data_IF_774847741799
#
_entry.id   IF_774847741799
#
_cell.length_a   1.000
_cell.length_b   1.000
_cell.length_c   1.000
_cell.angle_alpha   90.00
_cell.angle_beta   90.00
_cell.angle_gamma   90.00
#
_symmetry.space_group_name_H-M   'P 1'
#
loop_
_entity.id
_entity.type
_entity.pdbx_description
1 polymer ?
#
# COMPACT_ATOMS: atom_id res chain seq x y z
N UNK A 1 -49.35 24.26 -15.22
CA UNK A 1 -48.44 24.39 -17.07
C UNK A 1 -47.15 24.31 -17.17
N UNK A 2 -46.64 23.34 -17.63
CA UNK A 2 -46.05 22.47 -16.00
C UNK A 2 -44.18 23.15 -16.13
N UNK A 3 -43.53 22.25 -16.27
CA UNK A 3 -41.70 22.32 -16.29
C UNK A 3 -41.45 22.19 -17.07
N UNK A 4 -41.42 22.92 -18.14
CA UNK A 4 -41.91 24.29 -18.51
C UNK A 4 -43.08 23.94 -19.77
N UNK A 5 -43.62 24.23 -20.82
CA UNK A 5 -44.17 24.04 -22.29
C UNK A 5 -43.82 24.16 -23.31
N UNK A 6 -42.61 23.15 -23.67
CA UNK A 6 -42.30 21.72 -22.53
C UNK A 6 -41.00 22.27 -21.54
N UNK A 7 -40.60 23.69 -21.64
CA UNK A 7 -38.97 24.23 -21.16
C UNK A 7 -38.61 25.21 -22.20
N UNK A 8 -39.74 25.61 -23.55
CA UNK A 8 -40.14 26.70 -24.00
C UNK A 8 -40.26 25.88 -25.22
N UNK A 9 -40.92 25.47 -25.50
CA UNK A 9 -41.64 24.85 -26.57
C UNK A 9 -40.49 23.88 -27.81
N UNK A 10 -39.21 23.90 -26.72
CA UNK A 10 -38.26 23.09 -26.48
C UNK A 10 -36.76 23.53 -26.15
N UNK A 11 -36.82 24.54 -25.54
CA UNK A 11 -35.47 24.99 -24.54
C UNK A 11 -34.56 25.88 -25.31
N UNK A 12 -35.37 27.80 -25.42
CA UNK A 12 -34.78 28.60 -25.93
C UNK A 12 -34.11 29.81 -25.13
N UNK A 13 -33.33 29.31 -23.84
CA UNK A 13 -33.04 29.82 -22.99
C UNK A 13 -33.58 29.58 -21.63
N UNK A 14 -32.87 28.93 -20.72
CA UNK A 14 -33.85 28.66 -19.75
C UNK A 14 -33.32 29.05 -18.15
N UNK A 15 -33.93 29.74 -17.39
CA UNK A 15 -33.65 30.18 -16.33
C UNK A 15 -34.29 29.22 -15.23
N UNK A 16 -33.55 28.76 -13.85
CA UNK A 16 -33.47 28.17 -12.35
C UNK A 16 -33.96 28.79 -11.88
N UNK A 17 -35.62 27.80 -11.39
CA UNK A 17 -35.82 27.97 -9.74
C UNK A 17 -35.83 26.75 -9.01
N UNK A 18 -35.14 26.99 -7.85
CA UNK A 18 -34.77 25.41 -7.01
C UNK A 18 -36.40 24.96 -6.52
N UNK A 19 -37.56 25.43 -6.02
CA UNK A 19 -38.10 24.70 -5.00
C UNK A 19 -39.23 24.11 -5.18
N UNK A 20 -39.30 23.88 -6.36
CA UNK A 20 -40.61 22.73 -6.88
C UNK A 20 -40.72 21.38 -7.86
N UNK A 21 -39.46 20.85 -8.04
CA UNK A 21 -39.20 20.43 -9.54
C UNK A 21 -38.84 18.80 -9.00
N UNK A 22 -38.60 18.87 -8.36
CA UNK A 22 -37.93 17.63 -7.54
C UNK A 22 -38.87 16.02 -7.74
N UNK A 23 -40.60 16.28 -7.93
CA UNK A 23 -41.30 15.70 -7.39
C UNK A 23 -42.10 14.98 -8.73
N UNK A 24 -42.30 15.20 -9.83
CA UNK A 24 -42.85 15.42 -10.90
C UNK A 24 -42.53 13.85 -11.77
N UNK A 25 -43.22 12.94 -12.75
CA UNK A 25 -42.79 12.30 -13.68
C UNK A 25 -42.07 12.69 -14.47
N UNK A 26 -42.03 13.20 -15.09
CA UNK A 26 -41.85 14.18 -16.43
C UNK A 26 -40.22 14.58 -16.27
N UNK A 27 -40.17 15.13 -14.92
CA UNK A 27 -38.59 15.09 -14.15
C UNK A 27 -37.40 14.10 -14.13
N UNK A 28 -38.27 13.10 -13.68
CA UNK A 28 -37.42 11.75 -13.88
C UNK A 28 -36.94 11.28 -15.24
N UNK A 29 -37.92 11.39 -16.25
CA UNK A 29 -37.73 10.64 -17.45
C UNK A 29 -36.66 11.93 -18.49
N UNK A 30 -36.74 13.44 -18.25
CA UNK A 30 -35.17 14.48 -18.55
C UNK A 30 -34.19 14.24 -17.83
N UNK A 31 -34.57 13.85 -16.67
CA UNK A 31 -33.10 13.53 -15.75
C UNK A 31 -32.19 12.16 -16.41
N UNK A 32 -33.40 11.45 -16.84
CA UNK A 32 -32.90 9.64 -17.05
C UNK A 32 -32.01 9.87 -18.86
N UNK A 33 -32.65 10.84 -19.23
CA UNK A 33 -32.59 11.06 -21.08
C UNK A 33 -31.14 12.48 -20.91
N UNK A 34 -31.05 12.72 -19.90
CA UNK A 34 -29.91 13.89 -20.01
C UNK A 34 -28.82 12.90 -19.54
N UNK A 35 -29.05 11.67 -18.52
CA UNK A 35 -27.80 11.01 -18.10
C UNK A 35 -27.13 10.02 -19.00
N UNK A 36 -28.19 9.54 -20.08
CA UNK A 36 -27.86 8.30 -21.25
C UNK A 36 -26.75 9.52 -21.90
N UNK A 37 -27.14 10.70 -22.57
CA UNK A 37 -26.07 11.92 -23.01
C UNK A 37 -25.28 12.13 -22.71
N UNK A 38 -24.91 13.01 -21.40
CA UNK A 38 -23.91 13.02 -20.18
C UNK A 38 -22.26 12.04 -20.89
N UNK A 39 -23.33 10.65 -20.20
CA UNK A 39 -22.19 9.23 -20.75
C UNK A 39 -22.01 9.50 -21.89
N UNK A 40 -22.28 9.81 -23.17
CA UNK A 40 -21.66 9.47 -24.28
C UNK A 40 -20.46 10.34 -24.65
N UNK A 41 -20.89 11.65 -23.98
CA UNK A 41 -19.65 12.36 -24.26
C UNK A 41 -18.48 13.50 -23.09
N UNK A 42 -19.33 12.19 -22.06
CA UNK A 42 -18.26 13.24 -20.71
C UNK A 42 -16.52 12.76 -21.12
N UNK A 43 -16.25 11.83 -21.61
CA UNK A 43 -14.69 11.13 -22.05
C UNK A 43 -14.44 12.18 -23.25
N UNK A 44 -15.05 13.07 -23.96
CA UNK A 44 -14.79 13.64 -25.56
C UNK A 44 -14.78 15.16 -25.01
N UNK A 45 -15.79 15.57 -24.85
CA UNK A 45 -16.25 17.14 -25.05
C UNK A 45 -16.91 16.96 -23.48
N UNK A 46 -16.30 17.50 -22.34
CA UNK A 46 -16.79 18.21 -21.12
C UNK A 46 -18.14 18.84 -21.49
N UNK A 47 -18.02 19.84 -21.76
CA UNK A 47 -19.18 20.78 -22.35
C UNK A 47 -19.97 20.40 -23.23
N UNK A 48 -20.20 19.84 -23.99
CA UNK A 48 -21.12 18.82 -24.85
C UNK A 48 -21.55 17.56 -23.91
N UNK A 49 -20.90 17.16 -23.06
CA UNK A 49 -21.47 16.40 -22.18
C UNK A 49 -22.17 17.09 -21.36
N UNK A 50 -22.11 18.64 -20.65
CA UNK A 50 -22.49 19.95 -19.65
C UNK A 50 -23.92 20.59 -20.27
N UNK A 51 -23.75 20.28 -21.44
CA UNK A 51 -24.65 21.39 -22.79
C UNK A 51 -25.34 20.64 -23.54
N UNK A 52 -26.19 19.64 -23.85
CA UNK A 52 -26.38 18.74 -24.96
C UNK A 52 -27.01 19.70 -26.12
N UNK A 53 -27.05 19.17 -27.19
CA UNK A 53 -27.24 19.81 -28.41
C UNK A 53 -28.69 20.31 -28.47
N UNK A 54 -28.70 22.01 -28.42
CA UNK A 54 -30.00 22.93 -28.86
C UNK A 54 -30.86 22.96 -27.00
N UNK A 55 -30.07 22.91 -26.32
CA UNK A 55 -30.22 23.21 -24.82
C UNK A 55 -29.18 24.12 -24.30
N UNK A 56 -29.53 25.33 -24.10
CA UNK A 56 -28.31 26.19 -23.04
C UNK A 56 -29.28 26.73 -22.35
N UNK A 57 -28.76 26.10 -20.85
CA UNK A 57 -29.04 26.94 -19.86
C UNK A 57 -28.07 28.61 -19.29
N UNK A 58 -28.92 28.93 -18.34
CA UNK A 58 -28.33 30.73 -18.66
C UNK A 58 -28.65 31.39 -17.15
N UNK A 59 -27.61 31.61 -16.19
CA UNK A 59 -27.31 32.08 -14.78
C UNK A 59 -26.95 33.52 -15.08
N UNK A 60 -27.32 34.27 -14.87
CA UNK A 60 -27.14 35.48 -14.70
C UNK A 60 -26.32 36.01 -16.27
N UNK A 61 -27.13 35.53 -17.42
CA UNK A 61 -26.69 36.05 -18.98
C UNK A 61 -25.74 35.45 -19.18
N UNK A 62 -25.10 34.39 -18.33
CA UNK A 62 -23.73 33.21 -18.59
C UNK A 62 -24.25 31.83 -19.14
N UNK A 63 -23.67 31.52 -20.24
CA UNK A 63 -23.74 29.68 -20.19
C UNK A 63 -23.57 29.04 -19.05
N UNK A 64 -24.57 28.11 -18.71
CA UNK A 64 -24.09 27.08 -17.03
C UNK A 64 -24.08 25.69 -18.33
N UNK A 65 -23.04 25.10 -17.96
CA UNK A 65 -23.50 23.02 -18.01
C UNK A 65 -24.13 22.41 -16.54
N UNK A 66 -24.71 21.83 -17.15
CA UNK A 66 -25.79 21.52 -15.78
C UNK A 66 -25.29 19.36 -16.07
N UNK A 67 -25.41 19.04 -14.92
CA UNK A 67 -25.17 17.87 -14.19
C UNK A 67 -26.08 17.11 -13.51
N UNK A 68 -26.29 15.60 -13.67
CA UNK A 68 -27.58 15.53 -12.34
C UNK A 68 -26.93 14.02 -12.60
N UNK A 69 -26.66 13.93 -10.55
CA UNK A 69 -26.10 13.23 -10.07
C UNK A 69 -26.61 12.55 -8.52
N UNK A 70 -26.95 11.27 -8.41
CA UNK A 70 -27.53 10.93 -6.92
C UNK A 70 -28.77 11.52 -6.77
N UNK A 71 -29.86 11.87 -7.91
CA UNK A 71 -30.64 12.76 -7.26
C UNK A 71 -31.00 14.05 -7.17
N UNK A 72 -29.64 14.83 -7.88
CA UNK A 72 -29.17 15.94 -7.55
C UNK A 72 -28.87 16.62 -8.65
N UNK A 73 -29.38 17.57 -8.83
CA UNK A 73 -28.52 18.74 -10.27
C UNK A 73 -27.79 19.34 -9.61
N UNK A 74 -26.81 19.66 -10.45
CA UNK A 74 -25.66 20.89 -10.57
C UNK A 74 -25.55 21.20 -11.99
N UNK A 75 -24.95 22.81 -11.34
CA UNK A 75 -24.99 23.90 -12.49
C UNK A 75 -23.24 24.23 -12.05
N UNK A 76 -22.51 24.67 -13.12
CA UNK A 76 -21.38 25.52 -13.53
C UNK A 76 -21.46 26.00 -14.66
N UNK A 77 -21.55 27.99 -14.57
CA UNK A 77 -21.13 29.01 -15.03
C UNK A 77 -20.13 28.36 -16.44
N UNK A 78 -20.12 28.77 -17.44
CA UNK A 78 -18.77 28.91 -18.22
C UNK A 78 -17.79 30.19 -18.56
N UNK A 79 -17.16 30.15 -18.04
CA UNK A 79 -15.95 31.43 -18.17
C UNK A 79 -15.89 31.56 -19.20
N UNK A 80 -15.81 32.62 -20.20
CA UNK A 80 -14.82 32.91 -21.43
C UNK A 80 -13.32 33.19 -21.14
N UNK A 81 -12.63 32.39 -22.22
CA UNK A 81 -11.43 31.78 -21.97
C UNK A 81 -11.17 30.71 -21.04
N UNK A 82 -12.13 30.29 -20.62
CA UNK A 82 -11.36 28.77 -19.63
C UNK A 82 -12.06 27.29 -20.49
N UNK A 83 -11.20 26.58 -20.46
CA UNK A 83 -11.55 25.04 -20.25
C UNK A 83 -13.08 24.68 -19.74
N UNK A 84 -14.06 24.40 -20.21
CA UNK A 84 -14.68 23.74 -19.14
C UNK A 84 -14.89 22.25 -18.99
N UNK A 85 -15.09 22.20 -17.54
CA UNK A 85 -14.24 21.05 -17.17
C UNK A 85 -15.59 20.99 -15.88
N UNK A 86 -16.30 19.80 -15.45
CA UNK A 86 -16.59 19.05 -14.28
C UNK A 86 -15.66 18.65 -13.82
N UNK A 87 -14.99 19.56 -12.46
CA UNK A 87 -14.09 18.46 -11.27
C UNK A 87 -14.84 17.71 -10.72
N UNK A 88 -15.05 16.25 -11.42
CA UNK A 88 -15.31 14.73 -10.88
C UNK A 88 -15.38 14.98 -9.60
N UNK A 89 -14.92 15.57 -8.70
CA UNK A 89 -14.85 15.95 -7.02
C UNK A 89 -15.42 17.37 -6.71
N UNK A 90 -16.72 17.34 -6.87
CA UNK A 90 -17.28 18.25 -5.83
C UNK A 90 -16.99 17.45 -4.36
N UNK A 91 -15.97 17.95 -4.32
CA UNK A 91 -15.68 17.46 -2.39
C UNK A 91 -16.57 18.46 -1.82
N UNK A 92 -17.95 17.56 -1.20
CA UNK A 92 -18.85 18.37 -0.57
C UNK A 92 -17.77 18.46 1.16
N UNK A 93 -18.55 19.79 1.40
CA UNK A 93 -17.54 20.04 2.79
C UNK A 93 -18.22 18.50 4.10
N UNK A 94 -17.34 18.04 5.23
CA UNK A 94 -17.95 16.89 5.24
C UNK A 94 -19.55 17.81 6.80
N UNK A 95 -20.23 16.78 6.82
CA UNK A 95 -21.27 16.66 6.79
C UNK A 95 -21.47 17.47 8.56
N UNK A 96 -20.40 17.40 9.28
CA UNK A 96 -20.50 17.97 10.35
C UNK A 96 -19.97 19.29 10.58
N UNK A 97 -20.98 19.71 11.41
CA UNK A 97 -20.94 20.86 11.34
C UNK A 97 -19.48 22.01 12.18
N UNK A 98 -19.11 22.97 11.61
CA UNK A 98 -18.05 23.61 11.66
C UNK A 98 -16.74 22.55 11.48
N UNK A 99 -16.92 21.31 10.55
CA UNK A 99 -15.74 21.25 10.37
C UNK A 99 -15.02 21.60 8.89
N UNK A 100 -14.25 22.16 8.42
CA UNK A 100 -13.50 23.05 7.55
C UNK A 100 -13.30 21.33 6.10
N UNK A 101 -13.32 20.29 6.44
CA UNK A 101 -12.65 18.90 5.91
C UNK A 101 -13.41 18.55 4.92
N UNK A 102 -12.78 18.11 3.49
CA UNK A 102 -13.60 17.49 2.86
C UNK A 102 -14.09 16.04 2.84
N UNK A 103 -15.32 15.82 2.45
CA UNK A 103 -16.23 14.42 2.38
C UNK A 103 -15.47 13.62 1.44
N UNK A 104 -15.26 12.34 2.29
CA UNK A 104 -14.48 11.38 0.97
C UNK A 104 -15.71 10.09 0.68
N UNK A 105 -16.69 10.22 1.75
CA UNK A 105 -17.91 9.46 1.96
C UNK A 105 -19.02 9.87 2.52
N UNK A 106 -20.04 9.67 1.94
CA UNK A 106 -21.20 9.99 2.14
C UNK A 106 -21.81 11.34 2.61
N UNK A 107 -20.64 12.35 2.48
CA UNK A 107 -20.74 13.50 2.92
C UNK A 107 -19.95 13.62 4.28
N UNK A 108 -19.11 12.80 5.09
CA UNK A 108 -18.49 12.75 6.09
C UNK A 108 -16.64 12.59 5.19
N UNK A 109 -15.71 13.39 6.05
CA UNK A 109 -14.63 13.08 6.03
C UNK A 109 -14.02 12.15 6.33
N UNK A 110 -12.69 12.00 6.39
CA UNK A 110 -12.05 10.68 7.17
C UNK A 110 -11.75 10.87 8.62
N UNK A 111 -12.36 11.79 9.73
CA UNK A 111 -12.05 11.32 10.93
C UNK A 111 -13.62 11.60 11.47
N UNK A 112 -14.52 11.93 10.81
CA UNK A 112 -16.06 11.95 11.16
C UNK A 112 -16.66 10.62 10.34
N UNK A 113 -15.72 9.67 9.48
CA UNK A 113 -16.41 9.01 9.22
C UNK A 113 -16.60 7.33 10.02
N UNK A 114 -17.78 7.14 10.29
CA UNK A 114 -18.06 5.99 10.89
C UNK A 114 -17.44 4.67 10.43
N UNK A 115 -17.60 4.58 8.78
CA UNK A 115 -17.56 3.78 7.84
C UNK A 115 -15.80 2.96 8.39
N UNK A 116 -15.68 1.88 8.40
CA UNK A 116 -14.51 1.43 8.93
C UNK A 116 -13.72 0.85 7.61
N UNK A 117 -12.63 1.41 7.59
CA UNK A 117 -11.27 0.77 6.51
C UNK A 117 -10.79 -0.31 6.28
N UNK A 118 -11.07 -1.45 5.49
CA UNK A 118 -10.33 -2.75 5.87
C UNK A 118 -8.89 -3.03 5.87
N UNK A 119 -8.34 -3.82 6.74
CA UNK A 119 -6.84 -4.56 5.84
C UNK A 119 -7.11 -5.61 5.84
N UNK A 120 -6.72 -6.41 4.47
CA UNK A 120 -7.01 -7.92 4.09
C UNK A 120 -5.11 -9.05 3.96
N UNK A 121 -4.74 -9.62 4.39
CA UNK A 121 -4.49 -10.50 4.53
C UNK A 121 -4.90 -11.38 3.25
N UNK A 122 -4.31 -11.45 2.34
CA UNK A 122 -4.58 -12.43 1.06
C UNK A 122 -3.47 -13.15 0.87
N UNK A 123 -4.01 -14.41 0.16
CA UNK A 123 -3.24 -15.22 -0.23
C UNK A 123 -3.14 -15.85 -1.64
N UNK A 124 -2.29 -16.28 -2.10
CA UNK A 124 -2.70 -16.68 -3.81
C UNK A 124 -2.60 -18.25 -3.30
N UNK A 125 -3.76 -18.65 -3.83
CA UNK A 125 -4.33 -20.33 -3.73
C UNK A 125 -3.75 -21.09 -5.07
N UNK A 126 -3.55 -20.81 -6.01
CA UNK A 126 -3.24 -20.80 -7.54
C UNK A 126 -1.88 -21.17 -7.39
N UNK A 127 -0.95 -20.83 -6.88
CA UNK A 127 0.34 -21.35 -6.36
C UNK A 127 0.29 -22.61 -5.75
N UNK A 128 0.89 -23.78 -5.60
CA UNK A 128 0.75 -24.72 -4.84
C UNK A 128 2.27 -24.90 -4.54
N UNK A 129 3.10 -24.35 -5.08
CA UNK A 129 4.47 -24.47 -4.98
C UNK A 129 4.96 -24.11 -3.90
N UNK A 130 4.18 -22.79 -3.27
CA UNK A 130 4.99 -22.09 -2.72
C UNK A 130 3.74 -21.12 -2.27
N UNK A 131 3.86 -20.73 -0.61
CA UNK A 131 2.44 -19.97 0.18
C UNK A 131 2.86 -18.35 -0.23
N UNK A 132 1.96 -17.74 -0.63
CA UNK A 132 2.82 -16.48 -1.52
C UNK A 132 1.40 -15.57 -0.82
N UNK A 133 1.88 -14.55 0.36
CA UNK A 133 0.86 -13.67 0.84
C UNK A 133 1.19 -12.35 0.58
N UNK A 134 0.09 -11.32 0.93
CA UNK A 134 -0.10 -9.71 0.80
C UNK A 134 -0.85 -9.31 1.90
N UNK A 135 -0.39 -8.57 2.10
CA UNK A 135 -1.41 -7.20 3.08
C UNK A 135 -1.32 -6.27 2.46
N UNK A 136 -3.00 -6.14 1.84
CA UNK A 136 -3.45 -4.82 1.60
C UNK A 136 -4.40 -3.98 2.39
N UNK A 137 -4.35 -2.80 2.75
CA UNK A 137 -4.60 -1.50 2.63
C UNK A 137 -5.61 -0.77 1.68
N UNK A 138 -6.35 -1.23 1.57
CA UNK A 138 -7.31 -0.97 0.08
C UNK A 138 -8.10 0.65 0.27
N UNK A 139 -8.41 1.35 -0.43
CA UNK A 139 -9.28 2.57 0.26
C UNK A 139 -10.78 2.46 0.61
N UNK A 140 -10.96 3.40 1.33
CA UNK A 140 -12.16 3.17 2.48
C UNK A 140 -13.30 3.05 0.79
N UNK A 141 -14.32 2.17 1.70
CA UNK A 141 -15.37 1.91 0.86
C UNK A 141 -16.28 1.92 1.79
N UNK A 142 -17.62 1.21 1.17
CA UNK A 142 -19.08 1.01 1.97
C UNK A 142 -19.06 -0.13 2.49
N UNK A 143 -19.16 -0.98 1.33
CA UNK A 143 -19.13 -2.63 1.39
C UNK A 143 -17.91 -3.67 0.92
N UNK A 144 -18.38 -4.25 1.78
CA UNK A 144 -16.71 -5.42 2.42
C UNK A 144 -16.63 -5.68 0.73
N UNK A 145 -14.89 -5.79 0.69
CA UNK A 145 -14.57 -6.95 -0.51
C UNK A 145 -14.93 -8.14 0.03
N UNK A 146 -15.28 -8.70 -1.44
CA UNK A 146 -14.95 -10.49 -1.81
C UNK A 146 -14.22 -10.71 -2.20
N UNK A 147 -14.04 -12.38 -2.58
CA UNK A 147 -12.60 -12.58 -3.26
C UNK A 147 -12.52 -12.30 -4.29
N UNK A 148 -14.02 -12.49 -5.07
CA UNK A 148 -13.77 -11.88 -6.30
C UNK A 148 -13.38 -10.17 -6.43
N UNK A 149 -14.25 -9.23 -5.43
CA UNK A 149 -14.25 -8.07 -5.64
C UNK A 149 -12.05 -7.31 -5.62
N UNK A 150 -11.90 -8.40 -4.72
CA UNK A 150 -10.36 -7.68 -4.29
C UNK A 150 -9.67 -8.69 -5.43
N UNK A 151 -10.18 -9.64 -6.21
CA UNK A 151 -8.69 -10.16 -7.34
C UNK A 151 -9.43 -8.91 -8.57
N UNK A 152 -10.37 -8.58 -8.68
CA UNK A 152 -10.50 -7.64 -9.97
C UNK A 152 -10.07 -6.20 -9.16
N UNK A 153 -9.96 -5.39 -8.34
CA UNK A 153 -9.38 -4.45 -7.67
C UNK A 153 -8.01 -4.70 -7.84
N UNK A 154 -7.05 -5.97 -7.29
CA UNK A 154 -5.50 -6.19 -7.32
C UNK A 154 -5.23 -6.31 -8.93
N UNK A 155 -5.89 -5.77 -9.72
CA UNK A 155 -5.57 -5.91 -11.40
C UNK A 155 -5.92 -4.67 -11.73
N UNK A 156 -6.47 -3.42 -11.25
CA UNK A 156 -7.11 -2.59 -11.63
C UNK A 156 -5.50 -1.82 -11.82
N UNK A 157 -5.27 -0.23 -12.62
CA UNK A 157 -4.08 0.34 -13.13
C UNK A 157 -3.31 0.86 -11.71
N UNK A 158 -4.23 1.40 -10.30
CA UNK A 158 -3.70 1.52 -9.35
C UNK A 158 -2.58 0.51 -8.84
N UNK A 159 -2.88 -0.90 -9.07
CA UNK A 159 -1.55 -1.55 -8.70
C UNK A 159 -0.79 -1.69 -9.61
N UNK A 160 -0.70 -1.60 -11.30
CA UNK A 160 0.29 -2.14 -11.78
C UNK A 160 1.68 -1.61 -11.62
N UNK A 161 2.26 -0.75 -10.83
CA UNK A 161 3.60 -0.21 -10.18
C UNK A 161 3.70 -1.05 -9.37
N UNK A 162 2.61 -1.69 -8.52
CA UNK A 162 2.96 -1.92 -6.88
C UNK A 162 3.61 -3.52 -6.95
N UNK A 163 4.17 -3.84 -6.17
CA UNK A 163 4.37 -5.02 -6.12
C UNK A 163 3.44 -6.15 -6.47
N UNK A 164 2.23 -6.11 -5.62
CA UNK A 164 1.58 -7.30 -5.98
C UNK A 164 1.03 -7.09 -7.45
N UNK A 165 1.02 -5.58 -8.60
CA UNK A 165 1.35 -5.55 -9.82
C UNK A 165 2.08 -6.59 -10.69
N UNK A 166 3.47 -6.44 -10.39
CA UNK A 166 4.54 -7.54 -10.53
C UNK A 166 4.62 -8.45 -10.14
N UNK A 167 3.95 -9.32 -9.23
CA UNK A 167 3.88 -10.24 -9.22
C UNK A 167 2.66 -11.14 -10.12
N UNK A 168 1.60 -10.25 -10.01
CA UNK A 168 0.69 -10.75 -11.46
C UNK A 168 0.98 -10.44 -12.94
N UNK A 169 1.95 -9.35 -12.95
CA UNK A 169 2.75 -9.73 -14.11
C UNK A 169 3.24 -10.64 -14.63
N UNK A 170 4.19 -11.56 -13.42
CA UNK A 170 4.49 -12.76 -13.52
C UNK A 170 3.29 -14.13 -13.63
N UNK A 171 2.71 -13.57 -12.80
CA UNK A 171 2.11 -14.84 -12.26
C UNK A 171 0.33 -14.25 -12.08
N UNK A 172 0.30 -14.49 -13.85
CA UNK A 172 -1.04 -13.73 -14.67
C UNK A 172 -2.40 -14.81 -14.04
N UNK A 173 -2.47 -15.87 -13.51
CA UNK A 173 -3.33 -16.74 -13.20
C UNK A 173 -3.34 -16.99 -11.60
N UNK A 174 -2.18 -16.37 -10.60
CA UNK A 174 -2.66 -15.48 -9.29
C UNK A 174 -4.02 -15.57 -8.85
N UNK A 175 -4.52 -16.37 -7.89
CA UNK A 175 -6.12 -15.91 -7.70
C UNK A 175 -5.66 -16.19 -6.03
N UNK A 176 -6.02 -14.47 -5.51
CA UNK A 176 -6.37 -14.35 -3.78
C UNK A 176 -7.60 -14.40 -3.28
N UNK A 177 -7.43 -15.07 -1.95
CA UNK A 177 -8.38 -15.86 -1.40
C UNK A 177 -8.11 -14.60 -0.15
N UNK A 178 -9.32 -14.38 0.64
CA UNK A 178 -9.26 -13.26 1.80
C UNK A 178 -8.48 -14.32 2.83
N UNK A 179 -7.89 -14.23 3.72
CA UNK A 179 -7.62 -15.39 5.00
C UNK A 179 -7.94 -14.81 6.33
N UNK A 180 -7.40 -12.78 6.33
CA UNK A 180 -8.09 -12.30 7.67
C UNK A 180 -8.17 -11.22 7.00
N UNK A 181 -9.22 -10.70 7.88
CA UNK A 181 -9.86 -9.18 7.51
C UNK A 181 -9.74 -8.15 9.43
N UNK A 182 -9.14 -7.25 9.34
CA UNK A 182 -9.07 -6.61 9.88
C UNK A 182 -10.05 -5.27 9.46
N UNK A 183 -11.02 -4.12 10.56
CA UNK A 183 -11.72 -3.86 10.37
C UNK A 183 -11.44 -1.76 11.28
N UNK A 184 -11.18 -0.67 11.08
CA UNK A 184 -10.28 -0.12 11.36
C UNK A 184 -11.13 1.42 11.48
N UNK A 185 -10.97 2.88 11.78
CA UNK A 185 -11.43 3.71 11.83
C UNK A 185 -10.43 4.10 10.81
N UNK A 186 -10.37 5.00 10.03
CA UNK A 186 -9.34 5.39 8.78
C UNK A 186 -7.72 5.59 9.31
N UNK A 187 -7.78 6.24 10.44
CA UNK A 187 -6.46 6.85 11.51
C UNK A 187 -5.92 5.73 11.94
N UNK A 188 -6.46 4.70 12.70
CA UNK A 188 -5.94 3.58 13.61
C UNK A 188 -6.02 2.57 11.78
N UNK A 189 -6.45 2.79 11.01
CA UNK A 189 -6.12 1.85 10.20
C UNK A 189 -4.94 1.55 9.60
N UNK A 190 -4.26 3.09 9.46
CA UNK A 190 -2.94 3.15 8.97
C UNK A 190 -2.19 2.73 9.65
N UNK A 191 -1.97 2.81 11.18
CA UNK A 191 -1.61 2.12 12.24
C UNK A 191 -1.45 0.93 12.34
N UNK A 192 -2.83 0.07 12.03
CA UNK A 192 -2.58 -0.91 12.60
C UNK A 192 -2.15 -1.55 11.44
N UNK A 193 -2.35 -1.38 9.80
CA UNK A 193 -1.19 -1.92 8.60
C UNK A 193 0.21 -1.67 8.92
N UNK A 194 0.53 -0.59 9.08
CA UNK A 194 1.82 -0.58 9.28
C UNK A 194 2.66 -1.37 10.34
N UNK A 195 1.70 -1.57 11.63
CA UNK A 195 2.42 -2.82 12.64
C UNK A 195 2.37 -3.93 12.12
N UNK A 196 1.20 -4.60 11.02
CA UNK A 196 0.77 -5.73 10.53
C UNK A 196 1.68 -6.14 9.30
N UNK A 197 2.16 -4.63 8.73
CA UNK A 197 3.63 -4.98 7.70
C UNK A 197 5.00 -5.35 8.39
N UNK A 198 4.93 -4.51 9.58
CA UNK A 198 6.50 -4.93 10.37
C UNK A 198 5.90 -6.70 10.61
N UNK A 199 5.38 -6.98 11.22
CA UNK A 199 5.11 -8.23 12.18
C UNK A 199 5.15 -9.34 11.34
N UNK A 200 4.79 -8.88 9.80
CA UNK A 200 4.52 -10.51 8.77
C UNK A 200 5.71 -10.22 8.54
N UNK A 201 6.47 -9.21 8.33
CA UNK A 201 7.90 -9.05 7.81
C UNK A 201 9.14 -9.61 8.89
N UNK A 202 8.78 -9.41 9.87
CA UNK A 202 9.66 -10.41 10.99
C UNK A 202 9.35 -11.79 11.08
N UNK A 203 7.78 -12.17 10.76
CA UNK A 203 7.18 -13.46 11.33
C UNK A 203 7.40 -14.19 10.03
N UNK A 204 7.77 -14.14 8.55
CA UNK A 204 8.13 -14.77 7.78
C UNK A 204 9.55 -14.82 7.80
N UNK A 205 10.44 -13.49 8.06
CA UNK A 205 11.75 -13.90 7.82
C UNK A 205 12.19 -15.00 8.78
N UNK A 206 11.42 -15.12 10.44
CA UNK A 206 11.76 -16.03 11.03
C UNK A 206 11.54 -17.49 10.69
N UNK A 207 10.12 -17.89 10.01
CA UNK A 207 9.83 -18.97 9.40
C UNK A 207 10.08 -19.07 8.32
N UNK A 208 10.93 -18.37 7.33
CA UNK A 208 11.80 -19.05 6.27
C UNK A 208 13.31 -19.41 6.86
N UNK A 209 13.71 -18.74 8.11
CA UNK A 209 14.82 -19.09 8.53
C UNK A 209 15.04 -20.41 9.36
N UNK A 210 13.79 -21.22 9.44
CA UNK A 210 13.61 -22.48 10.45
C UNK A 210 13.06 -23.37 9.00
N UNK A 211 12.29 -22.76 8.08
CA UNK A 211 11.56 -23.63 7.43
C UNK A 211 12.78 -24.07 6.29
N UNK A 212 13.30 -25.47 5.86
CA UNK A 212 14.78 -25.94 5.01
C UNK A 212 13.58 -26.32 3.69
N UNK A 213 12.52 -26.78 3.48
CA UNK A 213 12.03 -27.17 2.35
C UNK A 213 11.58 -25.99 1.68
N UNK A 214 11.74 -25.56 -0.10
CA UNK A 214 11.26 -24.51 -0.64
C UNK A 214 9.56 -24.17 -0.48
N UNK A 215 9.46 -25.53 -0.19
CA UNK A 215 7.20 -25.73 -0.29
C UNK A 215 6.49 -25.09 1.31
N UNK A 216 7.64 -25.39 2.32
CA UNK A 216 7.26 -24.37 3.62
C UNK A 216 7.60 -23.03 3.85
N UNK A 217 8.20 -22.85 2.75
CA UNK A 217 8.51 -21.13 2.77
C UNK A 217 7.45 -20.13 2.06
N UNK A 218 7.58 -19.08 2.99
CA UNK A 218 6.41 -17.97 2.92
C UNK A 218 7.31 -17.13 2.12
N UNK A 219 6.47 -16.35 0.76
CA UNK A 219 6.49 -15.23 0.07
C UNK A 219 5.72 -14.49 0.91
N UNK A 220 6.18 -13.10 1.22
CA UNK A 220 6.02 -11.62 1.43
C UNK A 220 5.67 -11.01 0.37
N UNK A 221 4.81 -10.68 -0.69
CA UNK A 221 4.71 -9.92 -2.13
C UNK A 221 5.14 -8.53 -1.68
N UNK A 222 4.65 -8.33 -0.17
CA UNK A 222 4.88 -6.47 0.07
C UNK A 222 6.24 -6.35 -0.33
N UNK A 223 6.43 -5.16 -1.03
CA UNK A 223 8.04 -4.66 -1.26
C UNK A 223 8.22 -3.62 -0.20
N UNK A 224 7.25 -2.66 0.19
CA UNK A 224 7.50 -1.47 0.84
C UNK A 224 7.19 -2.12 2.42
N UNK A 225 7.88 -1.38 3.24
CA UNK A 225 6.83 -1.68 4.78
C UNK A 225 6.97 -0.49 5.15
N UNK A 226 6.24 0.44 5.56
CA UNK A 226 6.41 1.34 6.62
C UNK A 226 6.53 1.44 7.91
N UNK A 227 7.15 2.83 8.39
CA UNK A 227 7.00 2.34 10.20
C UNK A 227 7.03 3.01 10.68
N UNK A 228 6.47 3.98 9.94
CA UNK A 228 6.32 5.66 10.67
C UNK A 228 4.74 5.18 11.37
N UNK A 229 4.31 5.90 12.12
CA UNK A 229 3.40 5.35 13.14
C UNK A 229 2.70 3.67 13.67
N UNK A 230 3.88 2.87 13.17
CA UNK A 230 3.31 1.38 13.62
C UNK A 230 3.42 1.73 15.09
N UNK A 231 2.44 1.02 15.61
CA UNK A 231 2.33 0.23 17.14
C UNK A 231 3.67 -0.92 17.42
N UNK A 232 4.38 -0.79 17.64
CA UNK A 232 5.58 -1.55 18.36
C UNK A 232 5.28 -2.80 19.14
N UNK A 233 4.69 -1.76 20.15
CA UNK A 233 3.97 -2.65 21.45
C UNK A 233 3.27 -4.10 20.68
N UNK A 234 1.90 -4.10 19.89
CA UNK A 234 1.23 -4.75 19.20
C UNK A 234 1.86 -6.04 18.47
N UNK A 235 2.94 -5.03 18.09
CA UNK A 235 3.93 -6.45 16.69
C UNK A 235 4.47 -6.97 18.00
N UNK A 236 5.19 -6.81 19.24
CA UNK A 236 6.12 -7.36 20.12
C UNK A 236 4.69 -8.80 20.73
N UNK A 237 3.30 -7.97 21.22
CA UNK A 237 2.60 -8.91 21.69
C UNK A 237 2.39 -9.82 21.06
N UNK A 238 2.15 -9.51 19.50
CA UNK A 238 1.85 -10.87 18.60
C UNK A 238 2.84 -11.43 18.11
N UNK A 239 4.32 -11.10 18.17
CA UNK A 239 5.49 -12.17 17.82
C UNK A 239 5.31 -13.42 19.34
N UNK A 240 4.71 -12.75 20.38
CA UNK A 240 5.09 -13.65 21.66
C UNK A 240 3.81 -14.40 21.51
N UNK A 241 2.53 -14.05 20.84
CA UNK A 241 1.52 -15.21 20.43
C UNK A 241 1.79 -16.69 19.55
N UNK A 242 2.64 -16.00 18.82
CA UNK A 242 3.23 -16.83 17.98
C UNK A 242 4.72 -17.73 17.94
N UNK A 243 4.65 -17.76 19.28
CA UNK A 243 6.15 -18.15 20.18
C UNK A 243 7.67 -17.86 19.54
N UNK A 244 7.56 -16.43 18.80
CA UNK A 244 8.23 -15.68 18.05
C UNK A 244 8.71 -14.32 19.03
N UNK A 245 10.01 -13.95 19.24
CA UNK A 245 10.39 -12.71 20.04
C UNK A 245 12.01 -12.91 20.35
N UNK A 246 12.16 -11.85 21.01
CA UNK A 246 13.30 -11.64 21.56
C UNK A 246 13.33 -11.16 23.33
N UNK A 247 14.67 -11.47 23.42
CA UNK A 247 15.09 -11.08 25.04
C UNK A 247 16.25 -10.46 25.04
N UNK A 248 16.02 -9.68 25.85
CA UNK A 248 17.67 -9.14 26.39
C UNK A 248 18.52 -9.75 26.78
N UNK A 249 19.63 -9.74 27.08
CA UNK A 249 20.62 -10.41 28.12
C UNK A 249 21.85 -9.83 28.40
N UNK A 250 22.10 -10.32 29.78
CA UNK A 250 22.45 -9.19 30.98
C UNK A 250 24.17 -8.95 30.13
N UNK A 251 24.63 -9.51 29.56
CA UNK A 251 25.58 -9.33 28.76
C UNK A 251 25.99 -8.27 28.21
N UNK A 252 26.99 -7.20 28.22
CA UNK A 252 27.61 -6.26 27.37
C UNK A 252 28.56 -6.18 26.86
N UNK A 253 28.41 -5.90 25.66
CA UNK A 253 29.72 -6.60 24.80
C UNK A 253 30.01 -5.32 23.67
N UNK A 254 31.25 -4.91 22.77
CA UNK A 254 31.82 -3.66 23.03
C UNK A 254 31.68 -3.27 21.82
N UNK A 255 31.26 -4.11 20.52
CA UNK A 255 31.20 -3.80 19.07
C UNK A 255 30.77 -2.29 18.87
N UNK A 256 31.27 -1.99 18.51
CA UNK A 256 31.35 -0.92 17.51
C UNK A 256 30.96 -0.51 15.75
N UNK A 257 30.00 0.51 15.33
CA UNK A 257 30.10 0.99 13.65
C UNK A 257 31.39 0.92 13.23
N UNK A 258 32.22 1.42 13.72
CA UNK A 258 33.31 1.86 13.25
C UNK A 258 34.83 0.99 12.63
N UNK A 259 34.51 -0.07 13.49
CA UNK A 259 35.12 -1.46 13.58
C UNK A 259 34.46 -2.96 13.23
N UNK A 260 33.21 -2.73 12.38
CA UNK A 260 32.20 -3.85 11.67
C UNK A 260 33.22 -5.10 11.27
N UNK A 261 32.82 -6.18 11.99
CA UNK A 261 33.92 -7.27 11.89
C UNK A 261 33.05 -7.84 10.45
N UNK A 262 32.02 -7.41 9.76
CA UNK A 262 31.33 -7.76 8.42
C UNK A 262 31.89 -7.20 7.05
N UNK A 263 32.84 -6.26 7.38
CA UNK A 263 33.72 -5.58 6.62
C UNK A 263 34.68 -6.61 6.13
N UNK A 264 34.93 -6.78 4.16
CA UNK A 264 36.25 -7.47 4.04
C UNK A 264 37.20 -7.10 4.00
N UNK A 265 38.79 -7.61 4.23
CA UNK A 265 39.66 -6.59 4.50
C UNK A 265 40.47 -6.54 3.27
N UNK A 266 39.51 -6.39 2.21
CA UNK A 266 39.39 -5.81 0.69
C UNK A 266 38.31 -4.95 0.33
N UNK A 267 38.22 -4.36 1.35
CA UNK A 267 36.97 -3.01 0.84
C UNK A 267 37.24 -2.45 -0.35
N UNK A 268 35.86 -2.57 -0.58
CA UNK A 268 35.71 -1.78 -2.13
C UNK A 268 34.62 -0.72 -2.27
N UNK A 269 34.52 0.58 -2.14
CA UNK A 269 33.91 1.36 -2.12
C UNK A 269 33.06 1.69 -3.71
N UNK A 270 33.61 0.85 -4.70
CA UNK A 270 32.77 0.79 -5.87
C UNK A 270 31.63 -0.61 -5.94
N UNK A 271 31.76 -1.18 -5.32
CA UNK A 271 30.97 -2.51 -4.76
C UNK A 271 29.86 -2.21 -3.91
N UNK A 272 28.63 -2.57 -4.09
CA UNK A 272 27.36 -2.39 -3.74
C UNK A 272 28.11 -3.06 -1.63
N UNK A 273 27.75 -2.18 -0.64
CA UNK A 273 27.73 -2.20 0.67
C UNK A 273 26.53 -1.64 1.10
N UNK A 274 26.90 -1.76 2.71
CA UNK A 274 25.79 -0.74 3.97
C UNK A 274 26.19 -0.13 4.69
N UNK A 275 26.10 1.01 4.78
CA UNK A 275 26.38 1.70 5.53
C UNK A 275 25.59 2.00 6.87
N UNK A 276 25.33 2.59 7.71
CA UNK A 276 24.72 3.21 9.22
C UNK A 276 25.03 4.25 9.62
N UNK A 277 24.07 5.30 9.92
CA UNK A 277 24.13 6.46 10.44
C UNK A 277 23.53 6.77 11.93
N UNK A 278 24.47 7.53 12.49
CA UNK A 278 23.42 7.85 14.08
C UNK A 278 23.83 9.15 13.76
N UNK A 279 22.16 10.12 14.26
CA UNK A 279 22.51 11.34 14.85
C UNK A 279 22.43 11.39 16.61
N UNK A 280 23.60 10.83 16.83
CA UNK A 280 23.87 10.72 17.90
C UNK A 280 23.20 11.07 19.65
N UNK A 281 21.94 10.87 19.10
CA UNK A 281 20.37 11.29 19.65
C UNK A 281 19.61 9.96 20.34
N UNK A 282 20.26 8.90 19.64
CA UNK A 282 19.29 7.56 19.55
C UNK A 282 18.78 7.37 18.19
N UNK A 283 18.92 8.46 17.36
CA UNK A 283 18.34 7.77 15.77
C UNK A 283 18.92 7.26 15.13
N UNK A 284 18.88 5.41 14.04
CA UNK A 284 19.72 5.25 13.50
C UNK A 284 18.90 5.62 12.12
N UNK A 285 19.97 4.86 11.09
CA UNK A 285 19.12 4.76 9.52
C UNK A 285 20.51 3.81 9.07
N UNK A 286 19.97 2.43 8.43
CA UNK A 286 20.80 1.87 7.48
C UNK A 286 20.76 2.34 5.82
N UNK A 287 21.81 1.96 5.37
CA UNK A 287 21.16 1.87 3.60
C UNK A 287 22.51 1.50 3.02
N UNK A 288 22.10 0.94 1.85
CA UNK A 288 22.98 0.39 0.66
C UNK A 288 23.75 1.96 0.06
N UNK A 289 24.52 1.45 -0.69
CA UNK A 289 25.65 2.96 -1.22
C UNK A 289 24.94 3.07 -2.40
N UNK A 290 24.15 2.38 -3.42
CA UNK A 290 23.49 2.58 -4.71
C UNK A 290 21.91 3.23 -4.26
N UNK A 291 21.59 3.49 -2.91
CA UNK A 291 20.25 3.77 -2.65
C UNK A 291 21.10 5.66 -2.76
N UNK A 292 22.11 6.09 -2.97
CA UNK A 292 22.50 7.63 -2.18
C UNK A 292 22.75 8.30 -3.49
N UNK A 293 21.73 7.80 -4.70
CA UNK A 293 22.12 9.16 -6.14
C UNK A 293 20.58 9.11 -6.63
N UNK A 294 20.67 10.74 -6.26
CA UNK A 294 20.05 11.91 -7.23
C UNK A 294 19.15 12.34 -6.22
N UNK A 295 19.13 13.40 -5.62
CA UNK A 295 18.17 14.95 -5.25
C UNK A 295 17.91 15.01 -7.07
N UNK A 296 16.72 14.99 -7.30
CA UNK A 296 15.98 15.94 -8.54
C UNK A 296 15.26 17.04 -7.54
N UNK A 297 15.74 18.52 -7.66
CA UNK A 297 15.34 19.55 -7.07
C UNK A 297 14.41 19.77 -8.78
N UNK A 298 13.59 18.98 -9.16
CA UNK A 298 12.16 19.54 -9.96
C UNK A 298 11.31 20.55 -9.09
N UNK A 299 11.82 22.36 -9.68
CA UNK A 299 10.90 22.70 -9.19
C UNK A 299 9.16 22.45 -9.57
N UNK A 300 8.68 22.31 -8.57
CA UNK A 300 6.95 21.21 -8.77
C UNK A 300 6.43 20.79 -7.65
N UNK A 301 5.05 20.99 -7.13
CA UNK A 301 4.26 20.99 -6.17
C UNK A 301 4.78 20.47 -4.87
N UNK A 302 4.47 20.92 -3.47
CA UNK A 302 5.17 20.26 -2.36
C UNK A 302 4.83 18.59 -2.04
N UNK A 303 3.47 18.18 -3.05
CA UNK A 303 3.27 16.78 -2.96
C UNK A 303 4.36 15.62 -4.06
N UNK A 304 4.85 16.51 -4.52
CA UNK A 304 6.20 15.19 -4.92
C UNK A 304 7.11 15.42 -4.24
N UNK A 305 7.77 16.39 -3.30
CA UNK A 305 8.79 17.29 -2.64
C UNK A 305 9.24 16.19 -1.52
N UNK A 306 8.28 14.49 -1.62
CA UNK A 306 8.87 14.11 -0.37
C UNK A 306 9.58 13.15 -1.04
N UNK A 307 10.79 13.65 -1.25
CA UNK A 307 12.16 12.89 -1.67
C UNK A 307 11.97 11.97 -0.65
N UNK A 308 12.29 10.33 -1.13
CA UNK A 308 12.83 9.31 0.12
C UNK A 308 13.59 9.67 0.59
N UNK A 309 13.83 9.71 1.78
CA UNK A 309 14.82 10.02 2.40
C UNK A 309 15.42 8.47 2.74
N UNK A 310 16.07 7.69 1.76
CA UNK A 310 16.61 6.50 1.42
C UNK A 310 18.07 7.28 1.58
N UNK A 311 18.47 8.62 1.65
CA UNK A 311 19.64 9.16 1.72
C UNK A 311 19.78 9.64 3.78
N UNK A 312 21.36 9.68 3.56
CA UNK A 312 21.26 9.96 5.29
C UNK A 312 21.76 11.62 5.09
N UNK A 313 20.64 12.62 4.42
CA UNK A 313 20.07 13.09 4.93
C UNK A 313 20.04 13.82 6.08
N UNK A 314 21.01 14.56 6.94
CA UNK A 314 20.46 14.99 8.16
C UNK A 314 21.09 14.45 9.11
N UNK A 315 22.03 13.03 8.69
CA UNK A 315 23.38 12.66 9.00
C UNK A 315 24.55 13.31 9.03
N UNK A 316 25.85 13.63 10.16
CA UNK A 316 26.87 14.73 10.08
C UNK A 316 27.52 13.10 9.26
N UNK A 317 28.10 13.27 7.92
CA UNK A 317 29.14 12.64 7.63
C UNK A 317 30.05 11.81 8.35
N UNK A 318 30.44 12.57 9.65
CA UNK A 318 31.22 11.56 10.32
C UNK A 318 30.84 10.44 10.97
N UNK A 319 29.65 10.29 11.15
CA UNK A 319 28.46 9.37 12.05
C UNK A 319 28.18 8.43 11.30
N UNK A 320 28.79 8.12 9.89
CA UNK A 320 28.55 7.66 8.70
C UNK A 320 29.21 6.31 8.74
N UNK A 321 29.23 5.15 8.83
CA UNK A 321 29.97 3.73 9.67
C UNK A 321 29.53 2.86 8.13
N UNK A 322 30.75 2.55 7.53
CA UNK A 322 30.51 0.99 6.65
C UNK A 322 30.39 -0.01 7.67
N UNK A 323 29.43 -0.36 7.22
CA UNK A 323 29.06 -1.72 8.44
C UNK A 323 29.32 -3.29 7.46
N UNK A 324 28.90 -3.03 6.73
CA UNK A 324 28.91 -4.90 5.71
C UNK A 324 29.23 -4.43 3.70
N UNK A 325 30.07 -5.19 3.87
CA UNK A 325 30.23 -5.55 2.09
C UNK A 325 30.30 -7.01 2.00
N UNK A 326 29.55 -7.87 1.20
CA UNK A 326 29.56 -9.42 0.03
C UNK A 326 31.42 -8.98 0.07
N UNK A 327 31.98 -10.28 0.22
CA UNK A 327 33.12 -10.60 -0.44
C UNK A 327 32.69 -11.10 -1.89
N UNK A 328 33.14 -9.66 -2.63
CA UNK A 328 33.76 -10.02 -4.32
C UNK A 328 34.38 -11.45 -4.55
N UNK A 329 34.91 -11.91 -3.95
CA UNK A 329 35.75 -12.90 -4.48
C UNK A 329 34.60 -14.59 -4.28
N UNK A 330 33.21 -14.55 -3.50
CA UNK A 330 32.25 -15.37 -3.28
C UNK A 330 30.97 -15.16 -4.04
N UNK A 331 30.77 -13.62 -4.01
CA UNK A 331 29.37 -13.36 -4.46
C UNK A 331 29.62 -12.49 -5.80
N UNK A 332 28.97 -13.09 -6.97
CA UNK A 332 28.54 -12.09 -7.55
C UNK A 332 27.79 -10.74 -7.72
N UNK A 333 28.45 -9.87 -8.47
CA UNK A 333 27.92 -8.74 -8.40
C UNK A 333 25.91 -8.16 -8.04
N UNK A 334 25.39 -9.13 -8.83
CA UNK A 334 24.25 -9.09 -8.67
C UNK A 334 23.77 -9.88 -7.05
N UNK A 335 24.50 -10.73 -6.92
CA UNK A 335 24.05 -11.79 -5.73
C UNK A 335 24.45 -10.34 -4.15
N UNK A 336 25.67 -9.82 -4.45
CA UNK A 336 26.42 -8.76 -3.91
C UNK A 336 25.48 -8.03 -3.47
N UNK A 337 24.61 -7.51 -4.09
CA UNK A 337 23.59 -6.38 -4.32
C UNK A 337 22.54 -6.60 -3.42
N UNK A 338 22.27 -7.93 -3.97
CA UNK A 338 20.89 -8.71 -3.14
C UNK A 338 21.64 -8.94 -1.52
N UNK A 339 22.18 -9.68 -1.26
CA UNK A 339 22.65 -9.58 -0.04
C UNK A 339 23.14 -8.55 0.63
N UNK A 340 23.35 -7.55 0.02
CA UNK A 340 23.55 -5.53 0.87
C UNK A 340 22.50 -5.43 0.90
N UNK A 341 21.20 -5.40 0.34
CA UNK A 341 19.80 -4.87 0.40
C UNK A 341 19.12 -6.04 1.51
N UNK A 342 19.28 -7.51 1.49
CA UNK A 342 19.19 -7.78 2.84
C UNK A 342 19.62 -7.35 4.12
N UNK A 343 20.74 -6.96 4.57
CA UNK A 343 21.67 -6.89 5.46
C UNK A 343 21.11 -5.40 5.68
N UNK A 344 20.70 -4.14 4.89
CA UNK A 344 20.08 -3.15 4.94
C UNK A 344 18.58 -3.04 5.94
N UNK A 345 17.83 -4.38 5.42
CA UNK A 345 16.74 -4.18 5.80
C UNK A 345 16.85 -5.24 7.38
N UNK A 346 17.76 -5.68 7.55
CA UNK A 346 18.14 -6.55 8.66
C UNK A 346 18.73 -5.60 10.22
N UNK A 347 19.83 -4.45 9.24
CA UNK A 347 20.12 -3.11 9.95
C UNK A 347 18.25 -2.61 10.70
N UNK A 348 17.60 -2.05 10.01
CA UNK A 348 16.16 -1.31 9.97
C UNK A 348 15.68 -1.99 10.93
N UNK A 349 14.89 -3.75 11.08
CA UNK A 349 14.69 -4.48 11.74
C UNK A 349 15.56 -4.48 13.10
N UNK A 350 16.65 -4.19 12.88
CA UNK A 350 17.43 -4.30 14.53
C UNK A 350 16.63 -3.03 15.16
N UNK A 351 16.87 -1.71 14.45
CA UNK A 351 16.69 -0.63 15.33
C UNK A 351 15.05 -1.00 15.46
N UNK A 352 14.72 -1.21 14.70
CA UNK A 352 12.77 -1.72 15.40
C UNK A 352 12.53 -2.49 16.55
N UNK A 353 13.39 -3.63 16.83
CA UNK A 353 13.69 -4.77 17.36
C UNK A 353 14.42 -3.96 18.49
N UNK A 354 15.25 -3.15 18.98
CA UNK A 354 15.81 -2.27 19.86
C UNK A 354 14.58 -0.80 20.38
N UNK A 355 13.82 -0.47 19.62
CA UNK A 355 12.86 0.26 20.28
C UNK A 355 11.73 -0.44 20.85
N UNK A 356 11.44 -1.23 20.20
CA UNK A 356 10.14 -2.42 20.64
C UNK A 356 10.63 -3.11 22.34
N UNK A 357 12.12 -3.13 22.20
CA UNK A 357 12.40 -3.96 23.46
C UNK A 357 12.82 -2.67 24.57
N UNK A 358 12.75 -1.69 24.25
CA UNK A 358 13.10 -0.09 25.10
C UNK A 358 14.39 0.22 25.40
N UNK A 359 15.31 -0.59 24.82
CA UNK A 359 16.71 -0.46 24.02
C UNK A 359 17.54 0.68 24.49
N UNK A 360 18.11 1.24 25.31
CA UNK A 360 18.69 2.82 25.22
C UNK A 360 20.13 2.12 23.89
N UNK A 361 20.49 3.37 23.40
CA UNK A 361 22.05 3.27 22.78
C UNK A 361 23.09 3.36 24.04
N UNK A 362 24.19 2.79 23.67
CA UNK A 362 25.34 3.04 24.51
C UNK A 362 25.89 4.28 25.25
N UNK A 363 25.00 5.58 24.27
CA UNK A 363 25.12 6.62 25.05
C UNK A 363 23.88 6.75 25.84
N UNK A 364 22.66 5.84 26.21
CA UNK A 364 22.04 6.11 26.98
C UNK A 364 20.56 6.77 26.41
N UNK A 365 20.53 7.02 24.98
CA UNK A 365 19.49 7.07 24.83
C UNK A 365 18.68 6.48 24.22
N UNK A 366 17.33 7.03 23.97
CA UNK A 366 16.14 5.53 23.39
C UNK A 366 16.86 5.10 21.72
N UNK A 367 16.44 4.16 22.11
CA UNK A 367 16.50 3.78 20.19
C UNK A 367 15.55 3.85 19.37
N UNK A 368 15.73 4.71 18.24
CA UNK A 368 14.53 4.99 16.92
C UNK A 368 14.96 4.59 16.02
N UNK A 369 14.14 4.66 14.97
CA UNK A 369 13.97 4.41 13.35
C UNK A 369 14.04 5.73 12.75
N UNK A 370 15.05 6.38 12.34
CA UNK A 370 15.28 6.99 11.24
C UNK A 370 14.70 7.25 9.76
N UNK A 371 14.71 5.84 9.57
CA UNK A 371 14.15 5.46 8.23
C UNK A 371 12.27 5.31 8.58
N UNK A 372 11.91 5.93 7.07
CA UNK A 372 9.88 5.73 7.12
C UNK A 372 9.57 4.41 6.73
N UNK A 373 10.79 4.03 5.79
CA UNK A 373 10.44 2.67 5.28
C UNK A 373 11.88 1.74 4.98
N UNK A 374 11.56 0.87 4.57
CA UNK A 374 12.56 -0.07 4.43
C UNK A 374 11.44 -1.52 3.32
N UNK A 375 12.75 -2.00 2.35
CA UNK A 375 12.21 -2.95 1.94
C UNK A 375 12.35 -4.14 2.47
N UNK A 376 11.05 -5.58 2.60
CA UNK A 376 11.07 -7.06 2.87
C UNK A 376 12.24 -7.71 2.26
N UNK A 377 12.78 -9.06 3.07
CA UNK A 377 13.59 -10.27 2.14
C UNK A 377 13.01 -11.00 2.90
N UNK A 378 12.42 -12.17 2.15
CA UNK A 378 11.87 -13.34 2.77
C UNK A 378 12.90 -14.32 2.93
N UNK A 379 13.85 -14.06 2.64
CA UNK A 379 15.20 -14.97 3.02
C UNK A 379 16.52 -14.57 3.60
N UNK A 380 16.23 -13.11 3.72
CA UNK A 380 17.16 -12.39 3.86
C UNK A 380 17.94 -12.47 5.73
N UNK A 381 17.20 -13.50 6.32
CA UNK A 381 17.89 -13.95 7.59
C UNK A 381 19.04 -14.55 7.90
N UNK A 382 20.02 -13.21 8.44
CA UNK A 382 21.21 -13.51 8.57
C UNK A 382 21.50 -13.14 10.56
N UNK A 383 21.36 -14.28 11.69
CA UNK A 383 21.09 -14.14 12.77
C UNK A 383 22.39 -13.17 13.19
N UNK A 384 23.57 -13.02 12.74
CA UNK A 384 24.77 -12.89 13.62
C UNK A 384 25.31 -11.67 12.99
N UNK A 385 24.96 -10.90 11.72
CA UNK A 385 24.98 -9.83 11.28
C UNK A 385 23.86 -9.22 12.14
N UNK A 386 22.38 -9.52 12.40
CA UNK A 386 21.45 -9.34 13.49
C UNK A 386 21.77 -8.31 14.48
N UNK A 387 22.28 -9.95 15.14
CA UNK A 387 22.66 -9.56 16.79
C UNK A 387 24.12 -8.22 16.52
N UNK A 388 25.09 -8.85 15.97
CA UNK A 388 25.71 -7.31 16.09
C UNK A 388 25.51 -6.42 15.86
N UNK A 389 24.18 -5.71 14.50
CA UNK A 389 24.22 -4.75 14.80
C UNK A 389 23.02 -4.41 16.32
N UNK A 390 22.37 -5.48 16.55
CA UNK A 390 21.90 -4.62 17.86
C UNK A 390 22.91 -4.25 19.12
N UNK A 391 24.39 -5.13 19.04
CA UNK A 391 25.50 -4.98 20.04
C UNK A 391 25.89 -3.89 19.68
N UNK A 392 26.13 -3.12 18.12
CA UNK A 392 26.90 -2.00 18.03
C UNK A 392 25.82 -1.02 18.20
N UNK A 393 24.45 -1.24 18.26
CA UNK A 393 23.71 -0.03 18.84
C UNK A 393 23.52 0.17 20.27
N UNK A 394 23.57 -0.74 21.27
CA UNK A 394 23.48 -0.90 22.61
C UNK A 394 23.69 -1.63 23.45
N UNK A 395 25.17 -1.76 23.13
CA UNK A 395 25.95 -2.90 23.79
C UNK A 395 25.59 -4.11 24.57
N UNK A 396 24.31 -4.32 23.86
CA UNK A 396 23.90 -5.35 24.89
C UNK A 396 23.08 -6.19 23.36
N UNK A 397 23.53 -7.51 24.05
CA UNK A 397 23.41 -8.91 23.40
C UNK A 397 22.11 -9.52 23.69
N UNK A 398 20.98 -10.13 22.55
CA UNK A 398 19.79 -10.44 22.40
C UNK A 398 19.44 -12.01 21.87
N UNK A 399 18.63 -12.74 22.13
CA UNK A 399 18.46 -14.03 22.00
C UNK A 399 16.95 -13.71 21.02
N UNK A 400 17.38 -14.18 19.81
CA UNK A 400 16.20 -14.97 18.81
C UNK A 400 15.40 -15.87 18.89
N UNK A 401 13.88 -15.30 19.40
CA UNK A 401 13.35 -17.15 19.71
C UNK A 401 12.29 -16.92 18.24
N UNK A 402 13.00 -17.72 17.29
CA UNK A 402 12.15 -18.11 16.01
C UNK A 402 11.56 -19.64 16.02
N UNK A 403 10.11 -19.50 15.56
CA UNK A 403 9.28 -20.77 15.14
C UNK A 403 8.75 -21.00 13.96
N UNK A 404 8.27 -21.49 13.25
CA UNK A 404 7.18 -21.73 12.28
C UNK A 404 5.98 -21.69 12.29
N UNK A 405 5.53 -21.01 11.48
CA UNK A 405 3.88 -20.40 11.16
C UNK A 405 3.23 -21.56 11.06
N UNK A 406 2.33 -22.35 11.44
CA UNK A 406 1.10 -23.43 11.04
C UNK A 406 0.64 -23.00 10.07
N UNK A 407 0.17 -24.13 9.75
CA UNK A 407 -1.04 -24.11 8.49
C UNK A 407 -2.24 -25.64 9.01
N UNK A 408 -2.93 -24.96 8.54
CA UNK A 408 -4.75 -26.23 8.59
C UNK A 408 -5.22 -26.35 7.18
N UNK A 409 -5.34 -27.49 6.71
CA UNK A 409 -6.47 -27.65 6.08
C UNK A 409 -7.56 -26.88 5.67
N UNK A 410 -7.72 -26.10 4.64
CA UNK A 410 -9.09 -25.00 4.27
C UNK A 410 -9.63 -25.64 3.06
N UNK A 411 -11.06 -25.96 3.39
CA UNK A 411 -11.77 -25.97 1.83
C UNK A 411 -11.61 -24.22 1.25
N UNK A 412 -11.61 -24.09 0.25
CA UNK A 412 -12.07 -22.87 -0.78
C UNK A 412 -13.61 -23.35 -1.31
N UNK A 413 -14.50 -22.15 -1.22
CA UNK A 413 -15.81 -22.47 -1.79
C UNK A 413 -15.95 -22.53 -3.31
N UNK A 414 -14.58 -21.92 -4.25
CA UNK A 414 -14.57 -21.40 -5.32
C UNK A 414 -13.33 -21.46 -5.68
N UNK A 415 -13.21 -21.75 -7.47
CA UNK A 415 -11.69 -21.76 -7.81
C UNK A 415 -11.90 -20.76 -9.03
N UNK A 416 -10.19 -20.85 -9.27
CA UNK A 416 -9.99 -19.90 -10.43
C UNK A 416 -10.30 -20.45 -12.11
N UNK A 417 -10.21 -19.47 -12.88
CA UNK A 417 -9.92 -19.85 -14.37
C UNK A 417 -8.81 -20.06 -14.79
N UNK A 418 -9.03 -21.28 -15.32
CA UNK A 418 -7.82 -21.80 -15.97
C UNK A 418 -7.29 -21.58 -17.48
N UNK A 419 -6.49 -20.35 -17.57
CA UNK A 419 -6.52 -19.87 -18.74
C UNK A 419 -5.35 -20.82 -19.47
N UNK A 420 -5.63 -21.42 -20.84
CA UNK A 420 -5.02 -21.78 -21.58
C UNK A 420 -3.95 -21.37 -22.38
N UNK A 421 -2.70 -21.27 -22.65
CA UNK A 421 -1.82 -20.49 -22.72
C UNK A 421 -2.12 -20.74 -24.38
N UNK A 422 -2.38 -19.35 -25.42
CA UNK A 422 -2.24 -19.66 -26.58
C UNK A 422 -1.41 -19.09 -27.34
N UNK A 423 -0.23 -19.68 -27.33
CA UNK A 423 1.10 -19.30 -28.36
C UNK A 423 1.45 -18.38 -27.63
N UNK A 424 2.98 -18.31 -27.93
CA UNK A 424 4.19 -17.18 -27.65
C UNK A 424 4.27 -15.70 -28.20
N UNK A 425 4.13 -15.08 -27.76
CA UNK A 425 4.45 -13.63 -28.34
C UNK A 425 3.29 -12.51 -28.23
N UNK A 426 2.32 -12.75 -27.87
CA UNK A 426 1.20 -11.98 -27.28
C UNK A 426 0.72 -11.33 -26.08
N UNK A 427 0.71 -10.08 -25.61
CA UNK A 427 0.68 -9.79 -24.33
C UNK A 427 -0.80 -9.10 -24.68
N UNK A 428 -1.84 -9.74 -24.38
CA UNK A 428 -2.82 -8.58 -24.78
C UNK A 428 -3.24 -8.73 -22.81
N UNK A 429 -3.50 -7.09 -22.76
CA UNK A 429 -4.43 -7.16 -21.23
C UNK A 429 -5.45 -7.89 -20.96
N UNK A 430 -5.47 -8.73 -19.79
CA UNK A 430 -6.74 -9.74 -19.60
C UNK A 430 -7.78 -9.13 -19.01
N UNK A 431 -8.85 -8.88 -19.82
CA UNK A 431 -10.45 -8.59 -19.49
C UNK A 431 -10.62 -10.12 -18.58
N UNK A 432 -10.60 -9.75 -17.07
CA UNK A 432 -11.60 -10.98 -16.91
C UNK A 432 -13.08 -11.13 -17.41
N UNK A 433 -13.25 -12.06 -17.99
CA UNK A 433 -14.74 -12.11 -18.67
C UNK A 433 -15.54 -13.57 -17.10
N UNK A 434 -16.24 -11.90 -16.80
CA UNK A 434 -16.76 -12.52 -15.59
C UNK A 434 -17.79 -13.46 -15.80
N UNK A 435 -18.20 -13.40 -16.78
CA UNK A 435 -19.49 -14.16 -17.47
C UNK A 435 -18.89 -15.83 -18.38
N UNK A 436 -17.85 -15.62 -18.53
CA UNK A 436 -17.37 -17.02 -18.56
C UNK A 436 -17.06 -17.96 -17.25
N UNK A 437 -16.40 -17.37 -16.23
CA UNK A 437 -16.41 -17.67 -15.10
C UNK A 437 -17.40 -18.22 -14.38
N UNK A 438 -18.56 -17.92 -14.41
CA UNK A 438 -19.92 -17.96 -13.87
C UNK A 438 -20.51 -19.47 -14.79
N UNK A 439 -19.84 -20.03 -15.89
CA UNK A 439 -20.66 -21.21 -16.67
C UNK A 439 -19.37 -22.28 -16.61
N UNK A 440 -18.08 -22.45 -16.32
CA UNK A 440 -17.46 -23.64 -16.50
C UNK A 440 -17.25 -23.87 -14.80
N UNK A 441 -17.79 -25.22 -15.02
CA UNK A 441 -17.72 -26.46 -13.58
C UNK A 441 -16.81 -26.16 -12.42
N UNK A 442 -17.78 -26.22 -11.43
CA UNK A 442 -16.83 -25.52 -10.32
C UNK A 442 -16.30 -26.72 -9.76
N UNK A 443 -14.86 -27.31 -8.93
CA UNK A 443 -14.55 -28.51 -8.13
C UNK A 443 -13.96 -27.72 -6.83
N UNK A 444 -14.47 -28.20 -5.87
CA UNK A 444 -13.77 -27.78 -4.68
C UNK A 444 -12.31 -28.66 -4.66
N UNK A 445 -11.18 -27.28 -3.93
CA UNK A 445 -9.70 -27.83 -3.67
C UNK A 445 -9.39 -27.30 -2.08
N UNK A 446 -8.95 -28.64 -2.00
CA UNK A 446 -8.07 -27.70 0.08
C UNK A 446 -6.74 -27.31 -0.38
N UNK A 447 -7.16 -26.59 0.78
CA UNK A 447 -5.40 -25.61 0.90
C UNK A 447 -4.89 -25.68 2.14
N UNK A 448 -3.69 -25.39 2.44
CA UNK A 448 -3.31 -25.35 3.83
C UNK A 448 -2.77 -23.86 4.39
N UNK A 449 -4.15 -23.35 4.39
CA UNK A 449 -4.23 -22.37 5.76
C UNK A 449 -3.69 -21.45 6.52
N UNK A 450 -2.91 -20.50 6.49
CA UNK A 450 -1.98 -20.41 7.52
C UNK A 450 -2.59 -19.59 8.99
N UNK A 451 -2.17 -20.66 10.26
CA UNK A 451 -2.63 -20.20 11.55
C UNK A 451 -1.48 -19.30 12.15
N UNK A 452 -2.48 -18.20 12.69
CA UNK A 452 -1.24 -17.03 13.01
C UNK A 452 -2.31 -16.39 14.21
N UNK A 453 -1.77 -16.64 15.18
CA UNK A 453 -2.50 -15.59 16.33
C UNK A 453 -2.04 -14.29 16.43
N UNK A 454 -3.13 -13.57 16.16
CA UNK A 454 -3.35 -11.96 16.38
C UNK A 454 -3.65 -11.22 17.43
N UNK A 455 -3.76 -10.30 17.41
CA UNK A 455 -4.36 -9.45 18.34
C UNK A 455 -5.22 -8.37 17.74
#
# INVERSE_FOLDING_TARGET
MGIFNHLKEKYPLIEFILETVESTAEYKDLMELWNKHFKKFEKSDPWKAASPPGVTFLHDNQPVGVKYVGGKLFYKVKKEGEKFGWKTSVRTKCRVENCPEMSYMDGYCYSHSTVKREILMIRDVANLDKVNINIVHPDLRKERFTDLGINLFLRGVHYEHKAIGQYLAKFPNAWFVIEKRWEHLSEESTRKFQSLGIQMSLMVSFHNSVATKPAEQIKLINCDIYTKSANLDDVNKTLALNNMGFEIMDANNSLNFANSHHLPRNFNRKLPYVYVGDNKEGGYRYGQNHSEKRQYVIKGSDSHQRAKSITMAGIDPENRHHVFQADPTTFTAEESLKKSLEVETLGHMGVLVANMLGMKTVGGHDVYNLAEKFTHFDHGWDEDIFKHFIVMMTGKEIVVKKDTLKTVPKEVDFMVPIFKTVGAGEKKRQVLDTNKMKKEGVQKKVYEKLVTNWI
#
